data_IF_772379758261
#
_entry.id   IF_772379758261
#
_cell.length_a   1.000
_cell.length_b   1.000
_cell.length_c   1.000
_cell.angle_alpha   90.00
_cell.angle_beta   90.00
_cell.angle_gamma   90.00
#
_symmetry.space_group_name_H-M   'P 1'
#
loop_
_entity.id
_entity.type
_entity.pdbx_description
1 polymer ?
#
# COMPACT_ATOMS: atom_id res chain seq x y z
N UNK A 1 -3.08 17.71 3.00
CA UNK A 1 -3.65 16.80 2.24
C UNK A 1 -2.67 16.00 1.55
N UNK A 2 -2.76 14.48 1.99
CA UNK A 2 -2.63 13.55 0.90
C UNK A 2 -3.82 13.14 -0.08
N UNK A 3 -3.77 13.35 -1.22
CA UNK A 3 -4.50 12.93 -2.12
C UNK A 3 -4.18 11.40 -2.07
N UNK A 4 -4.67 10.47 -1.11
CA UNK A 4 -5.16 9.30 -2.00
C UNK A 4 -6.09 8.73 -3.23
N UNK A 5 -5.02 8.95 -4.26
CA UNK A 5 -5.97 7.95 -5.11
C UNK A 5 -5.99 6.77 -5.15
N UNK A 6 -6.07 5.91 -4.39
CA UNK A 6 -6.16 4.51 -3.98
C UNK A 6 -7.66 4.00 -4.90
N UNK A 7 -6.97 4.07 -6.37
CA UNK A 7 -7.79 3.72 -7.50
C UNK A 7 -8.61 1.76 -7.40
N UNK A 8 -8.00 1.18 -6.22
CA UNK A 8 -8.34 -0.43 -6.24
C UNK A 8 -9.59 0.25 -6.47
N UNK A 9 -10.20 -1.28 -7.17
CA UNK A 9 -11.43 -1.65 -7.41
C UNK A 9 -11.62 -2.85 -7.57
N UNK A 10 -12.09 -4.20 -6.20
CA UNK A 10 -11.44 -5.68 -6.45
C UNK A 10 -12.21 -5.74 -7.69
N UNK A 11 -11.88 -6.54 -8.87
CA UNK A 11 -12.79 -7.34 -9.92
C UNK A 11 -13.06 -6.32 -10.88
N UNK A 12 -12.87 -5.34 -10.93
CA UNK A 12 -12.94 -4.33 -12.48
C UNK A 12 -11.25 -3.64 -12.65
N UNK A 13 -10.02 -4.17 -12.72
CA UNK A 13 -9.02 -4.31 -12.88
C UNK A 13 -8.39 -5.62 -13.80
N UNK A 14 -7.69 -5.53 -15.07
CA UNK A 14 -7.29 -6.14 -15.89
C UNK A 14 -6.10 -6.10 -16.71
N UNK A 15 -5.76 -6.93 -17.19
CA UNK A 15 -4.59 -7.12 -18.14
C UNK A 15 -5.05 -7.41 -19.71
N UNK A 16 -4.36 -6.53 -20.16
CA UNK A 16 -4.63 -7.03 -21.61
C UNK A 16 -3.79 -8.54 -22.47
N UNK A 17 -4.25 -9.38 -22.77
CA UNK A 17 -3.46 -10.47 -23.76
C UNK A 17 -3.46 -10.05 -24.91
N UNK A 18 -2.34 -10.60 -25.23
CA UNK A 18 -1.25 -10.94 -27.01
C UNK A 18 -2.28 -10.25 -27.92
N UNK A 19 -3.66 -10.37 -27.51
CA UNK A 19 -4.51 -10.19 -28.65
C UNK A 19 -5.61 -8.69 -28.35
N UNK A 20 -5.44 -8.17 -27.45
CA UNK A 20 -5.82 -6.90 -26.45
C UNK A 20 -6.97 -7.12 -25.81
N UNK A 21 -7.68 -8.41 -25.52
CA UNK A 21 -8.89 -8.72 -24.75
C UNK A 21 -8.24 -8.84 -23.39
N UNK A 22 -9.29 -8.36 -22.59
CA UNK A 22 -9.70 -8.23 -21.25
C UNK A 22 -9.44 -9.43 -20.04
N UNK A 23 -7.80 -9.91 -19.35
CA UNK A 23 -8.18 -10.63 -18.62
C UNK A 23 -8.47 -10.31 -17.21
N UNK A 24 -9.43 -10.41 -16.68
CA UNK A 24 -9.81 -10.28 -14.91
C UNK A 24 -9.12 -10.99 -14.27
N UNK A 25 -8.06 -10.68 -12.74
CA UNK A 25 -7.66 -11.27 -12.08
C UNK A 25 -7.45 -10.88 -10.83
N UNK A 26 -7.14 -11.03 -9.51
CA UNK A 26 -6.21 -10.74 -8.86
C UNK A 26 -4.76 -10.83 -8.37
N UNK A 27 -4.79 -9.38 -8.94
CA UNK A 27 -3.50 -8.46 -8.74
C UNK A 27 -2.33 -8.20 -7.41
N UNK A 28 -3.53 -8.52 -6.54
CA UNK A 28 -2.69 -7.69 -4.70
C UNK A 28 -1.86 -9.17 -4.45
N UNK A 29 -0.87 -8.19 -3.94
CA UNK A 29 0.03 -8.62 -3.04
C UNK A 29 0.83 -10.04 -4.30
N UNK A 30 1.23 -9.46 -5.61
CA UNK A 30 1.87 -10.22 -6.76
C UNK A 30 2.42 -9.15 -7.37
N UNK A 31 4.34 -9.61 -7.28
CA UNK A 31 5.09 -8.66 -8.48
C UNK A 31 4.17 -8.31 -9.93
N UNK A 32 3.80 -7.41 -9.84
CA UNK A 32 3.45 -6.91 -11.41
C UNK A 32 3.76 -6.11 -12.33
N UNK A 33 4.52 -6.72 -13.25
CA UNK A 33 5.30 -5.86 -14.44
C UNK A 33 4.63 -5.14 -15.52
N UNK A 34 3.43 -5.82 -15.57
CA UNK A 34 2.44 -5.18 -17.00
C UNK A 34 1.40 -4.08 -16.55
N UNK A 35 1.31 -3.40 -17.57
CA UNK A 35 0.32 -2.07 -17.37
C UNK A 35 -1.15 -2.73 -16.99
N UNK A 36 -1.50 -2.29 -15.69
CA UNK A 36 -3.06 -2.84 -15.54
C UNK A 36 -3.78 -1.36 -16.09
N UNK A 37 -5.31 -1.61 -16.19
CA UNK A 37 -6.45 -1.02 -16.60
C UNK A 37 -7.39 -1.03 -15.72
N UNK A 38 -8.17 0.26 -16.24
CA UNK A 38 -9.52 0.04 -15.16
C UNK A 38 -10.06 0.97 -16.00
N UNK A 39 -11.57 0.47 -16.28
CA UNK A 39 -12.67 0.93 -17.05
C UNK A 39 -13.38 1.73 -16.48
N UNK A 40 -13.74 2.84 -17.00
CA UNK A 40 -14.66 3.63 -16.60
C UNK A 40 -16.05 2.88 -16.36
N UNK A 41 -17.18 3.31 -14.96
CA UNK A 41 -18.69 2.51 -15.10
C UNK A 41 -19.01 3.24 -16.53
N UNK A 42 -19.33 4.53 -16.98
CA UNK A 42 -20.06 4.45 -18.14
C UNK A 42 -19.59 6.42 -18.76
N UNK A 43 -20.06 6.46 -19.70
CA UNK A 43 -19.57 7.56 -20.15
C UNK A 43 -20.80 8.50 -21.04
N UNK A 44 -20.15 9.62 -21.15
CA UNK A 44 -21.62 10.93 -21.48
C UNK A 44 -21.11 10.91 -23.00
N UNK A 45 -22.44 10.86 -24.06
CA UNK A 45 -22.05 11.41 -25.43
C UNK A 45 -22.44 12.97 -24.92
N UNK A 46 -22.09 13.21 -26.92
CA UNK A 46 -21.98 15.07 -27.16
C UNK A 46 -23.29 15.38 -26.88
N UNK A 47 -24.52 14.41 -27.02
CA UNK A 47 -25.62 14.61 -26.49
C UNK A 47 -26.32 14.83 -25.23
N UNK A 48 -25.47 14.78 -24.51
CA UNK A 48 -25.20 14.53 -22.97
C UNK A 48 -25.60 12.91 -22.67
N UNK A 49 -26.42 12.30 -23.58
CA UNK A 49 -26.57 10.58 -22.80
C UNK A 49 -25.79 9.89 -22.20
N UNK A 50 -25.72 9.10 -20.95
CA UNK A 50 -25.08 8.75 -20.38
C UNK A 50 -24.88 7.35 -20.66
N UNK A 51 -24.00 6.44 -21.23
CA UNK A 51 -23.51 5.01 -22.01
C UNK A 51 -23.09 4.16 -21.32
N UNK A 52 -23.11 2.92 -21.09
CA UNK A 52 -22.27 1.99 -20.14
C UNK A 52 -20.71 2.35 -21.45
N UNK A 53 -19.86 1.89 -20.11
CA UNK A 53 -18.38 1.70 -20.84
C UNK A 53 -18.31 0.67 -21.92
N UNK A 54 -19.00 -0.50 -21.68
CA UNK A 54 -19.46 -1.58 -22.82
C UNK A 54 -18.75 -1.72 -24.27
N UNK A 55 -19.74 0.04 -24.64
CA UNK A 55 -19.25 0.01 -26.15
C UNK A 55 -17.55 0.27 -26.41
N UNK A 56 -17.32 0.61 -25.19
CA UNK A 56 -15.54 0.34 -26.27
C UNK A 56 -15.52 -0.74 -26.93
N UNK A 57 -15.90 -1.84 -25.94
CA UNK A 57 -15.63 -3.26 -26.22
C UNK A 57 -16.15 -3.76 -27.39
N UNK A 58 -17.45 -3.06 -27.82
CA UNK A 58 -18.41 -3.81 -28.84
C UNK A 58 -18.57 -2.90 -29.88
N UNK A 59 -18.01 -1.80 -30.39
CA UNK A 59 -17.64 -1.08 -31.12
C UNK A 59 -17.41 -0.96 -32.25
N UNK A 60 -17.70 -1.19 -33.27
CA UNK A 60 -16.86 -1.00 -34.35
C UNK A 60 -16.33 0.22 -35.31
N UNK A 61 -17.23 1.46 -34.72
CA UNK A 61 -16.28 2.35 -35.05
C UNK A 61 -15.02 2.79 -34.24
N UNK A 62 -13.89 2.85 -35.16
CA UNK A 62 -12.89 3.25 -34.92
C UNK A 62 -12.46 4.82 -34.64
N UNK A 63 -13.19 5.75 -34.35
CA UNK A 63 -12.97 6.92 -33.74
C UNK A 63 -14.08 7.17 -32.42
N UNK A 64 -14.72 6.83 -32.28
CA UNK A 64 -15.37 6.31 -31.66
C UNK A 64 -14.35 5.21 -30.04
N UNK A 65 -14.01 4.43 -30.78
CA UNK A 65 -12.96 3.58 -29.90
C UNK A 65 -11.60 4.22 -29.49
N UNK A 66 -11.31 5.14 -30.56
CA UNK A 66 -10.01 6.04 -30.11
C UNK A 66 -10.36 7.24 -28.69
N UNK A 67 -11.59 7.32 -28.85
CA UNK A 67 -12.31 8.65 -27.62
C UNK A 67 -12.33 7.94 -26.32
N UNK A 68 -13.09 6.41 -26.48
CA UNK A 68 -13.35 5.79 -25.25
C UNK A 68 -12.09 5.60 -24.56
N UNK A 69 -10.95 5.38 -25.42
CA UNK A 69 -9.31 4.33 -25.02
C UNK A 69 -8.80 5.56 -24.26
N UNK A 70 -9.31 6.96 -24.07
CA UNK A 70 -8.41 8.26 -23.85
C UNK A 70 -9.31 8.00 -22.38
N UNK A 71 -10.47 7.38 -22.17
CA UNK A 71 -11.32 8.04 -20.37
C UNK A 71 -10.70 6.43 -19.69
N UNK A 72 -9.87 5.27 -20.74
CA UNK A 72 -9.28 4.06 -19.51
C UNK A 72 -8.15 4.62 -18.98
N UNK A 73 -8.43 4.30 -17.80
CA UNK A 73 -7.12 4.54 -16.86
C UNK A 73 -6.14 3.29 -16.80
N UNK A 74 -4.49 3.93 -17.32
CA UNK A 74 -3.98 2.70 -17.19
C UNK A 74 -2.63 3.31 -16.74
N UNK A 75 -1.93 2.01 -16.04
CA UNK A 75 -0.49 2.23 -15.89
C UNK A 75 0.64 1.31 -15.12
N UNK A 76 1.86 1.23 -15.76
CA UNK A 76 2.74 0.25 -15.30
C UNK A 76 3.26 0.06 -13.87
N UNK A 77 2.47 1.28 -12.66
CA UNK A 77 2.88 1.11 -12.06
C UNK A 77 1.95 0.98 -11.15
N UNK A 78 1.48 -1.12 -11.16
CA UNK A 78 0.51 -1.44 -10.76
C UNK A 78 -0.27 -1.11 -9.58
N UNK A 79 0.93 -1.18 -8.53
CA UNK A 79 0.36 -0.55 -6.91
C UNK A 79 -0.49 0.67 -6.91
N UNK A 80 -0.67 1.24 -7.82
CA UNK A 80 -1.80 2.67 -7.91
C UNK A 80 -3.28 2.00 -7.87
N UNK A 81 -3.15 0.32 -8.54
CA UNK A 81 -4.71 -0.38 -8.75
C UNK A 81 -4.44 -1.53 -7.50
N UNK A 82 -3.34 -1.57 -6.59
CA UNK A 82 -3.70 -2.50 -5.51
C UNK A 82 -3.82 -2.35 -4.71
N UNK A 83 -4.35 -2.78 -3.29
CA UNK A 83 -4.45 -2.34 -1.75
C UNK A 83 -3.46 -2.04 -0.99
N UNK A 84 -3.20 -1.06 -0.71
CA UNK A 84 -2.04 -1.11 -0.15
C UNK A 84 -2.14 -1.44 1.57
N UNK A 85 -1.34 -1.99 1.90
CA UNK A 85 -0.99 -2.97 3.53
C UNK A 85 0.38 -3.05 3.66
N UNK A 86 0.52 -2.76 4.79
CA UNK A 86 1.89 -3.30 5.96
C UNK A 86 1.70 -4.45 6.88
N UNK A 87 2.21 -5.33 7.03
CA UNK A 87 3.06 -6.34 8.22
C UNK A 87 2.80 -5.76 9.39
N UNK A 88 1.82 -6.07 10.91
CA UNK A 88 2.29 -5.50 12.04
C UNK A 88 3.92 -5.70 12.04
N UNK A 89 4.39 -4.59 12.95
CA UNK A 89 5.66 -4.71 13.97
C UNK A 89 5.39 -4.66 15.57
N UNK A 90 5.84 -4.86 16.03
CA UNK A 90 6.21 -4.59 17.50
C UNK A 90 7.64 -4.67 18.22
N UNK A 91 7.86 -3.62 18.87
CA UNK A 91 9.32 -3.42 20.17
C UNK A 91 8.64 -4.23 21.49
N UNK A 92 9.28 -4.54 22.13
CA UNK A 92 8.97 -4.47 23.65
C UNK A 92 10.59 -3.82 24.31
N UNK A 93 10.22 -3.02 25.49
CA UNK A 93 10.80 -2.46 26.21
C UNK A 93 11.05 -3.01 27.50
N UNK A 94 11.80 -3.00 28.25
CA UNK A 94 11.78 -3.62 29.81
C UNK A 94 12.39 -2.37 30.47
N UNK A 95 11.69 -2.21 31.97
CA UNK A 95 12.47 -1.40 33.01
C UNK A 95 12.65 -2.34 34.16
N UNK A 96 13.28 -1.93 34.72
CA UNK A 96 13.44 -2.89 36.17
C UNK A 96 14.31 -1.56 37.06
N UNK A 97 12.95 -1.59 37.80
CA UNK A 97 13.58 -0.18 38.89
C UNK A 97 13.41 -1.19 40.49
N UNK A 98 14.12 -0.35 41.11
CA UNK A 98 14.70 -1.12 42.29
C UNK A 98 14.59 0.53 43.20
N UNK A 99 13.88 0.19 44.22
CA UNK A 99 13.29 1.25 45.19
C UNK A 99 14.71 0.99 46.52
N UNK A 100 14.98 1.88 47.10
CA UNK A 100 16.40 1.89 47.60
C UNK A 100 15.98 2.62 49.61
N UNK A 101 15.02 2.59 49.92
CA UNK A 101 14.43 2.88 50.80
C UNK A 101 13.06 4.32 50.34
N UNK A 102 13.55 5.45 50.91
CA UNK A 102 13.02 6.51 50.42
C UNK A 102 13.58 7.82 50.13
N UNK A 103 14.95 7.27 49.76
CA UNK A 103 16.15 8.28 49.39
C UNK A 103 16.64 7.86 48.04
N UNK A 104 16.41 7.19 47.89
CA UNK A 104 16.97 7.10 45.96
C UNK A 104 16.21 5.51 45.47
N UNK A 105 16.16 5.53 44.10
CA UNK A 105 15.59 4.55 43.36
C UNK A 105 17.13 4.42 41.99
N UNK A 106 17.20 3.12 42.01
CA UNK A 106 17.78 2.35 40.68
C UNK A 106 17.62 1.79 39.52
N UNK A 107 17.24 1.87 38.20
CA UNK A 107 16.16 1.79 37.12
C UNK A 107 17.78 1.50 36.00
N UNK A 108 17.14 -0.20 35.65
CA UNK A 108 17.85 -0.71 34.62
C UNK A 108 17.21 -0.54 33.76
N UNK A 109 17.18 -0.33 32.30
CA UNK A 109 15.81 -0.62 31.31
C UNK A 109 16.92 -0.92 30.04
N UNK A 110 16.03 -1.61 28.94
CA UNK A 110 16.44 -2.33 27.33
C UNK A 110 15.43 -1.69 26.69
N UNK A 111 15.60 -1.06 25.66
CA UNK A 111 15.14 -0.46 24.67
C UNK A 111 15.07 -1.57 23.40
N UNK A 112 14.22 -2.25 22.47
CA UNK A 112 14.06 -3.52 22.16
C UNK A 112 14.84 -4.43 22.47
N UNK A 113 14.26 -4.96 23.50
CA UNK A 113 15.18 -5.82 24.35
C UNK A 113 15.29 -7.76 23.57
N UNK A 114 14.46 -7.58 22.92
CA UNK A 114 14.52 -8.52 21.97
C UNK A 114 14.80 -8.67 20.43
N UNK A 115 15.99 -7.47 20.42
CA UNK A 115 16.18 -7.34 19.23
C UNK A 115 15.86 -7.33 17.87
N UNK A 116 14.47 -7.06 17.95
CA UNK A 116 13.46 -7.23 17.02
C UNK A 116 13.74 -5.96 15.94
N UNK A 117 14.44 -6.48 14.79
CA UNK A 117 14.50 -5.15 13.25
C UNK A 117 13.76 -5.21 12.44
N UNK A 118 12.41 -5.66 12.58
CA UNK A 118 11.66 -5.61 10.84
C UNK A 118 11.56 -4.50 10.12
N UNK A 119 11.88 -5.04 8.84
CA UNK A 119 11.95 -4.33 7.65
C UNK A 119 10.56 -3.78 7.16
N UNK A 120 9.49 -2.60 7.16
CA UNK A 120 8.17 -2.30 6.65
C UNK A 120 8.43 -2.78 5.34
N UNK A 121 7.50 -3.12 4.55
CA UNK A 121 7.35 -2.77 3.20
C UNK A 121 5.66 -2.78 2.89
N UNK A 122 5.56 -1.90 1.93
CA UNK A 122 3.60 -1.96 1.59
C UNK A 122 3.71 -3.00 0.88
N UNK A 123 2.89 -4.22 0.79
CA UNK A 123 2.44 -5.66 0.02
C UNK A 123 1.79 -5.32 -1.23
N UNK A 124 2.06 -3.83 -1.23
CA UNK A 124 1.77 -3.50 -2.76
C UNK A 124 2.39 -3.65 -4.13
N UNK A 125 3.39 -3.14 -2.99
CA UNK A 125 5.17 -3.06 -3.79
C UNK A 125 5.79 -3.83 -3.05
N UNK A 126 5.96 -5.17 -3.67
CA UNK A 126 6.93 -6.54 -2.64
C UNK A 126 8.40 -6.16 -3.25
N UNK A 127 8.68 -5.53 -4.47
CA UNK A 127 10.16 -5.62 -5.22
C UNK A 127 10.72 -4.50 -4.52
N UNK A 128 9.75 -3.22 -4.17
CA UNK A 128 10.40 -1.77 -3.23
C UNK A 128 11.09 -2.58 -2.47
N UNK A 129 12.01 -1.45 -1.82
CA UNK A 129 13.07 -0.91 -0.87
C UNK A 129 12.52 -0.94 0.58
N UNK A 130 12.33 -1.74 1.71
CA UNK A 130 11.66 -1.51 2.69
C UNK A 130 12.33 -0.19 3.85
N UNK A 131 11.88 -0.29 4.91
CA UNK A 131 12.46 0.37 5.73
C UNK A 131 12.32 0.02 6.87
N UNK A 132 12.97 -0.10 7.79
CA UNK A 132 13.62 -0.34 9.49
C UNK A 132 12.63 0.13 9.84
N UNK A 133 11.92 0.46 11.13
CA UNK A 133 11.38 0.53 12.01
C UNK A 133 11.88 0.65 13.44
N UNK A 134 12.05 -0.58 14.03
CA UNK A 134 12.49 -0.57 15.35
C UNK A 134 14.09 -0.24 15.08
N UNK A 135 14.45 0.76 16.22
CA UNK A 135 15.54 1.10 16.82
C UNK A 135 16.51 -0.24 17.46
N UNK A 136 17.48 0.15 17.16
CA UNK A 136 18.68 -1.10 17.51
C UNK A 136 18.51 -1.73 19.05
N UNK A 137 18.87 -2.39 19.60
CA UNK A 137 18.79 -2.66 20.77
C UNK A 137 19.87 -1.38 22.13
N UNK A 138 19.22 -0.98 23.27
CA UNK A 138 19.78 -0.29 23.74
C UNK A 138 19.66 -0.18 25.18
N UNK A 139 20.27 -0.38 25.82
CA UNK A 139 20.89 -0.46 27.56
C UNK A 139 21.03 1.05 28.46
N UNK A 140 20.33 1.06 29.25
CA UNK A 140 20.75 2.30 29.90
C UNK A 140 20.73 2.08 31.68
N UNK A 141 20.79 2.65 32.69
CA UNK A 141 20.51 2.68 33.41
C UNK A 141 20.56 4.18 34.65
N UNK A 142 19.51 4.51 35.52
CA UNK A 142 19.43 5.75 35.80
C UNK A 142 19.20 5.55 37.08
N UNK A 143 20.02 6.44 38.15
CA UNK A 143 19.35 6.68 39.52
C UNK A 143 18.92 8.19 39.45
N UNK A 144 17.65 7.75 40.63
CA UNK A 144 17.00 9.08 41.35
C UNK A 144 17.13 8.96 42.47
N UNK A 145 17.29 10.58 43.04
CA UNK A 145 17.83 10.43 43.93
C UNK A 145 16.42 11.44 44.69
N UNK A 146 15.78 11.13 46.00
CA UNK A 146 15.06 12.03 46.56
C UNK A 146 15.09 12.91 48.19
N UNK A 147 15.19 14.19 47.98
CA UNK A 147 15.62 14.28 49.39
C UNK A 147 14.71 15.17 50.05
#
# INVERSE_FOLDING_TARGET
MQRSWNLYDEGKIYKLDSNGQPIYGNYNNVSNTSTLYRDPVAYMDLEGNVRPFSDYWTTTDSDLRRRLNMLRTSTDFSYYFLKTSYNPFFMANIRVTKELGKLASLSFYANNFTNSTPIIKNNARPDAPGTRVNTPIYFGAELKLTF
#
